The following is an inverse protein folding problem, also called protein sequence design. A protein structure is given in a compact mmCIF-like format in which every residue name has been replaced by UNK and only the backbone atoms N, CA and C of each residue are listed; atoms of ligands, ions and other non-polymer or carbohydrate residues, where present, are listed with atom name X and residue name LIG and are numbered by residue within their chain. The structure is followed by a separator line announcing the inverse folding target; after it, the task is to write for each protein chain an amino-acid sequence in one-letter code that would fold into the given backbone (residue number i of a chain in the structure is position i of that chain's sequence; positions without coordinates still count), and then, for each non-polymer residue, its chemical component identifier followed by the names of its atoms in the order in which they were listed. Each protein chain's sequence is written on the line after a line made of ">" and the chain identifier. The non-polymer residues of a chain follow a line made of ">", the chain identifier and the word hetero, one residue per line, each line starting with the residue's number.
data_IF_354968556737
#
_entry.id   IF_354968556737
#
_cell.length_a   1.000
_cell.length_b   1.000
_cell.length_c   1.000
_cell.angle_alpha   90.00
_cell.angle_beta   90.00
_cell.angle_gamma   90.00
#
_symmetry.space_group_name_H-M   'P 1'
#
loop_
_entity.id
_entity.type
_entity.pdbx_description
1 polymer ?
#
# COMPACT_ATOMS: atom_id res chain seq x y z
N UNK A 1 25.32 15.60 52.35
CA UNK A 1 26.18 15.95 50.74
C UNK A 1 24.57 16.57 50.11
N UNK A 2 24.46 17.26 49.82
CA UNK A 2 23.17 17.60 48.88
C UNK A 2 23.87 18.13 47.39
N UNK A 3 24.81 17.91 47.06
CA UNK A 3 25.09 17.83 45.52
C UNK A 3 24.97 16.13 44.73
N UNK A 4 24.85 15.27 46.03
CA UNK A 4 25.01 13.55 45.20
C UNK A 4 23.47 13.57 45.17
N UNK A 5 22.58 14.07 45.47
CA UNK A 5 20.95 13.93 44.99
C UNK A 5 20.19 14.78 43.29
N UNK A 6 21.10 15.53 43.20
CA UNK A 6 21.30 16.19 41.57
C UNK A 6 21.78 15.05 40.82
N UNK A 7 23.00 14.51 40.93
CA UNK A 7 23.46 13.56 40.35
C UNK A 7 22.97 12.47 40.44
N UNK A 8 21.97 11.56 41.03
CA UNK A 8 20.90 10.57 41.20
C UNK A 8 20.10 11.07 39.92
N UNK A 9 19.47 11.94 40.86
CA UNK A 9 18.45 12.53 39.33
C UNK A 9 18.84 12.66 37.98
N UNK A 10 19.58 13.75 37.61
CA UNK A 10 20.40 13.59 36.37
C UNK A 10 20.69 12.12 35.80
N UNK A 11 21.09 11.41 36.61
CA UNK A 11 21.37 9.42 35.86
C UNK A 11 20.18 9.02 35.69
N UNK A 12 18.83 9.28 37.03
CA UNK A 12 17.83 8.86 36.77
C UNK A 12 17.01 9.85 35.16
N UNK A 13 16.71 10.84 34.66
CA UNK A 13 16.51 11.30 34.05
C UNK A 13 17.01 10.84 32.61
N UNK A 14 18.00 10.66 32.85
CA UNK A 14 18.70 10.22 31.20
C UNK A 14 18.83 8.97 30.82
N UNK A 15 18.57 7.95 31.64
CA UNK A 15 17.91 6.64 31.85
C UNK A 15 16.68 6.51 31.32
N UNK A 16 15.70 8.15 31.65
CA UNK A 16 14.38 8.02 31.31
C UNK A 16 14.61 8.24 29.59
N UNK A 17 15.64 9.01 29.63
CA UNK A 17 15.13 9.53 28.47
C UNK A 17 15.93 8.55 27.60
N UNK A 18 16.91 8.04 27.37
CA UNK A 18 17.56 6.60 26.87
C UNK A 18 16.64 5.47 26.34
N UNK A 19 15.74 5.13 27.61
CA UNK A 19 15.19 4.15 27.82
C UNK A 19 13.38 4.73 26.71
N UNK A 20 12.95 5.91 26.88
CA UNK A 20 12.15 6.68 25.61
C UNK A 20 12.77 6.65 24.29
N UNK A 21 13.81 6.90 23.71
CA UNK A 21 14.19 7.03 22.80
C UNK A 21 14.62 5.69 22.06
N UNK A 22 15.02 4.81 22.70
CA UNK A 22 14.98 3.48 22.65
C UNK A 22 13.55 2.90 21.81
N UNK A 23 12.45 2.77 22.86
CA UNK A 23 11.65 2.63 22.72
C UNK A 23 10.69 3.39 21.26
N UNK A 24 11.18 5.02 21.09
CA UNK A 24 10.64 5.23 19.64
C UNK A 24 11.55 4.68 18.60
N UNK A 25 12.71 4.54 18.96
CA UNK A 25 13.08 4.17 17.48
C UNK A 25 12.45 2.95 16.76
N UNK A 26 12.63 2.09 17.99
CA UNK A 26 11.66 0.46 17.11
C UNK A 26 10.65 0.88 17.07
N UNK A 27 9.86 1.69 17.44
CA UNK A 27 8.48 2.21 16.77
C UNK A 27 8.27 2.37 15.46
N UNK A 28 8.66 3.68 15.67
CA UNK A 28 9.46 4.22 14.17
C UNK A 28 9.57 2.94 12.92
N UNK A 29 10.12 1.88 13.54
CA UNK A 29 10.76 0.87 12.45
C UNK A 29 10.29 -0.12 12.17
N UNK A 30 8.92 -0.21 13.29
CA UNK A 30 8.42 -1.17 12.83
C UNK A 30 7.23 -0.78 12.16
N UNK A 31 6.90 0.67 12.22
CA UNK A 31 5.81 1.08 11.25
C UNK A 31 6.41 1.15 10.21
N UNK A 32 7.33 1.32 9.78
CA UNK A 32 7.87 1.58 7.94
C UNK A 32 8.24 0.23 7.85
N UNK A 33 9.03 -0.84 8.15
CA UNK A 33 8.60 -2.03 7.90
C UNK A 33 7.34 -3.18 7.75
N UNK A 34 6.11 -2.65 8.65
CA UNK A 34 4.76 -2.95 8.31
C UNK A 34 4.81 -2.08 6.78
N UNK A 35 4.39 -0.89 6.45
CA UNK A 35 4.46 0.25 5.54
C UNK A 35 4.69 -0.63 4.08
N UNK A 36 6.27 -1.32 4.49
CA UNK A 36 7.06 -1.67 3.07
C UNK A 36 6.34 -2.94 3.13
N UNK A 37 5.83 -3.97 3.82
CA UNK A 37 5.18 -5.43 3.74
C UNK A 37 3.72 -4.84 3.27
N UNK A 38 3.16 -4.00 3.14
CA UNK A 38 1.71 -3.25 3.03
C UNK A 38 1.69 -3.30 1.05
N UNK A 39 3.44 -2.63 0.90
CA UNK A 39 3.51 -2.14 -0.59
C UNK A 39 3.45 -3.66 -1.20
N UNK A 40 4.64 -3.94 -0.67
CA UNK A 40 4.68 -5.81 -1.63
C UNK A 40 3.67 -6.50 -1.68
N UNK A 41 2.91 -6.60 -0.42
CA UNK A 41 1.23 -6.68 -0.54
C UNK A 41 0.14 -6.60 -1.60
N UNK A 42 0.31 -5.15 -1.63
CA UNK A 42 -0.25 -4.63 -2.77
C UNK A 42 0.00 -4.68 -4.51
N UNK A 43 1.30 -4.63 -4.53
CA UNK A 43 1.78 -4.87 -5.49
C UNK A 43 1.60 -6.16 -5.83
N UNK A 44 1.61 -7.87 -5.28
CA UNK A 44 1.23 -8.41 -5.57
C UNK A 44 -0.02 -8.96 -6.03
N UNK A 45 -1.04 -8.22 -5.35
CA UNK A 45 -2.43 -8.19 -5.77
C UNK A 45 -2.51 -7.20 -7.20
N UNK A 46 -1.94 -6.31 -7.14
CA UNK A 46 -2.12 -5.29 -8.77
C UNK A 46 -1.34 -6.52 -9.73
N UNK A 47 -0.26 -7.27 -9.66
CA UNK A 47 0.21 -8.77 -11.23
C UNK A 47 -1.01 -9.58 -10.67
N UNK A 48 -1.52 -9.89 -9.98
CA UNK A 48 -2.47 -10.90 -9.60
C UNK A 48 -3.81 -10.47 -10.29
N UNK A 49 -4.20 -8.94 -10.24
CA UNK A 49 -5.63 -8.25 -10.96
C UNK A 49 -5.14 -8.15 -12.45
N UNK A 50 -3.97 -7.93 -13.09
CA UNK A 50 -3.61 -7.65 -14.29
C UNK A 50 -3.21 -8.62 -14.86
N UNK A 51 -3.23 -9.89 -14.49
CA UNK A 51 -2.51 -11.34 -14.77
C UNK A 51 -4.10 -11.73 -15.33
N UNK A 52 -4.88 -11.92 -14.19
CA UNK A 52 -6.26 -11.95 -14.21
C UNK A 52 -7.39 -11.33 -15.86
N UNK A 53 -6.72 -10.09 -16.02
CA UNK A 53 -7.42 -9.51 -16.91
C UNK A 53 -6.33 -9.66 -18.50
N UNK A 54 -5.40 -10.22 -18.30
CA UNK A 54 -5.03 -10.48 -19.42
C UNK A 54 -5.57 -12.05 -19.78
N UNK A 55 -5.61 -12.35 -18.85
CA UNK A 55 -6.52 -14.37 -19.67
C UNK A 55 -7.71 -13.87 -20.01
N UNK A 56 -8.29 -13.32 -19.08
CA UNK A 56 -9.89 -12.33 -20.20
C UNK A 56 -10.07 -12.04 -21.18
N UNK A 57 -9.24 -11.40 -21.33
CA UNK A 57 -9.10 -10.57 -22.94
C UNK A 57 -8.23 -11.29 -23.72
N UNK A 58 -7.67 -12.25 -23.86
CA UNK A 58 -7.06 -13.20 -24.42
C UNK A 58 -8.34 -14.29 -24.78
N UNK A 59 -9.17 -14.63 -23.42
CA UNK A 59 -10.57 -15.73 -24.22
C UNK A 59 -11.64 -14.66 -24.73
N UNK A 60 -11.76 -13.09 -24.59
CA UNK A 60 -12.61 -12.46 -25.34
C UNK A 60 -12.25 -11.91 -26.52
N UNK A 61 -10.75 -12.30 -26.65
CA UNK A 61 -10.40 -11.49 -28.46
C UNK A 61 -10.38 -9.84 -27.88
N UNK A 62 -10.23 -9.48 -27.06
CA UNK A 62 -10.22 -8.18 -26.45
C UNK A 62 -8.96 -7.04 -26.50
N UNK A 63 -8.59 -6.55 -27.92
CA UNK A 63 -6.84 -6.43 -28.16
C UNK A 63 -6.76 -5.11 -26.93
N UNK A 64 -7.54 -3.99 -26.45
CA UNK A 64 -6.94 -2.77 -25.69
C UNK A 64 -7.19 -3.54 -24.48
N UNK A 65 -7.90 -4.60 -23.88
CA UNK A 65 -8.03 -4.19 -22.80
C UNK A 65 -6.74 -5.74 -22.36
N UNK A 66 -6.10 -6.30 -23.21
CA UNK A 66 -5.01 -7.43 -23.31
C UNK A 66 -3.61 -6.00 -22.90
N UNK A 67 -3.73 -5.50 -24.27
CA UNK A 67 -2.66 -4.01 -24.17
C UNK A 67 -2.75 -3.50 -22.53
N UNK A 68 -3.42 -3.30 -22.27
CA UNK A 68 -3.60 -2.64 -21.03
C UNK A 68 -3.25 -3.57 -20.03
N UNK A 69 -3.69 -4.67 -19.45
CA UNK A 69 -3.01 -5.56 -18.78
C UNK A 69 -1.62 -5.96 -18.92
N UNK A 70 -1.03 -5.87 -19.83
CA UNK A 70 0.36 -6.08 -20.12
C UNK A 70 1.19 -4.93 -19.82
N UNK A 71 0.90 -3.75 -20.21
CA UNK A 71 0.88 -2.80 -20.07
C UNK A 71 1.33 -2.74 -18.52
N UNK A 72 -0.19 -2.76 -17.41
CA UNK A 72 0.37 -2.66 -16.08
C UNK A 72 0.82 -3.76 -15.43
N UNK A 73 1.55 -5.08 -16.13
CA UNK A 73 2.16 -6.25 -15.55
C UNK A 73 3.63 -5.56 -16.05
N UNK A 74 3.63 -5.09 -17.20
CA UNK A 74 5.03 -4.56 -17.29
C UNK A 74 5.51 -3.16 -16.68
N UNK A 75 5.03 -2.39 -16.31
CA UNK A 75 5.47 -1.04 -15.42
C UNK A 75 6.18 -0.92 -14.41
N UNK A 76 7.18 0.09 -15.19
CA UNK A 76 7.81 0.47 -13.63
C UNK A 76 7.29 0.87 -12.81
N UNK A 77 8.33 1.40 -11.56
CA UNK A 77 7.59 2.38 -10.35
C UNK A 77 7.10 3.56 -10.50
N UNK A 78 7.14 4.13 -11.32
CA UNK A 78 7.27 5.55 -12.09
C UNK A 78 5.98 5.54 -12.59
N UNK A 79 5.37 4.73 -13.25
CA UNK A 79 4.10 4.73 -14.68
C UNK A 79 3.39 3.57 -13.86
N UNK A 80 3.88 2.78 -13.34
CA UNK A 80 2.68 1.46 -12.46
C UNK A 80 0.97 2.64 -12.33
N UNK A 81 1.16 3.77 -11.52
CA UNK A 81 -0.07 4.22 -11.06
C UNK A 81 -0.77 4.64 -12.55
N UNK A 82 -0.19 5.12 -13.32
CA UNK A 82 -0.82 5.31 -14.63
C UNK A 82 -1.41 3.98 -15.29
N UNK A 83 -0.76 3.04 -15.82
CA UNK A 83 -0.87 1.72 -15.99
C UNK A 83 -2.39 1.25 -15.43
N UNK A 84 -2.07 1.23 -13.92
CA UNK A 84 -3.24 0.44 -13.32
C UNK A 84 -4.64 1.63 -13.29
N UNK A 85 -4.27 2.79 -13.51
CA UNK A 85 -6.08 3.17 -13.86
C UNK A 85 -6.46 3.47 -15.32
N UNK A 86 -5.31 3.19 -16.19
CA UNK A 86 -5.90 2.61 -17.59
C UNK A 86 -6.38 1.09 -17.40
N UNK A 87 -5.61 0.47 -16.72
CA UNK A 87 -6.48 -0.84 -17.03
C UNK A 87 -7.90 -1.25 -16.63
N UNK A 88 -7.99 -0.07 -14.82
CA UNK A 88 -9.08 0.05 -14.25
C UNK A 88 -10.31 0.32 -15.37
N UNK A 89 -9.82 1.67 -16.62
CA UNK A 89 -11.00 1.92 -17.29
C UNK A 89 -10.98 1.17 -18.15
N UNK A 90 -10.55 -0.05 -19.25
CA UNK A 90 -10.67 -0.53 -19.79
C UNK A 90 -11.39 -1.83 -19.52
N UNK A 91 -11.48 -2.17 -18.33
CA UNK A 91 -11.88 -3.60 -16.97
C UNK A 91 -13.22 -2.53 -16.61
N UNK A 92 -13.43 -1.44 -16.24
CA UNK A 92 -14.78 -0.86 -16.43
C UNK A 92 -15.53 -0.11 -17.59
N UNK A 93 -15.46 -0.57 -18.42
CA UNK A 93 -15.89 -0.11 -19.95
C UNK A 93 -16.11 -1.92 -20.42
N UNK A 94 -15.40 -2.65 -19.80
CA UNK A 94 -15.89 -4.19 -20.18
C UNK A 94 -17.18 -4.87 -19.25
N UNK A 95 -18.09 -5.30 -20.13
CA UNK A 95 -19.38 -6.11 -19.79
C UNK A 95 -18.66 -7.20 -18.64
N UNK A 96 -18.47 -7.14 -17.26
CA UNK A 96 -18.37 -8.52 -16.85
C UNK A 96 -19.43 -9.20 -15.88
N UNK A 97 -19.86 -10.32 -16.12
CA UNK A 97 -20.82 -11.11 -15.62
C UNK A 97 -20.38 -12.04 -15.01
N UNK A 98 -20.92 -11.90 -13.44
CA UNK A 98 -20.40 -12.66 -12.57
C UNK A 98 -20.33 -14.28 -12.45
N UNK A 99 -21.32 -14.65 -13.65
CA UNK A 99 -21.41 -15.91 -13.67
C UNK A 99 -20.10 -16.42 -14.51
N UNK A 100 -19.67 -15.82 -15.41
CA UNK A 100 -18.53 -16.29 -16.07
C UNK A 100 -16.91 -16.36 -14.95
N UNK A 101 -16.31 -17.37 -14.78
CA UNK A 101 -15.64 -17.82 -14.43
C UNK A 101 -14.09 -16.33 -14.10
N UNK A 102 -13.89 -16.47 -15.15
CA UNK A 102 -13.28 -15.74 -15.68
C UNK A 102 -13.31 -13.79 -15.30
N UNK A 103 -14.74 -13.66 -15.51
CA UNK A 103 -14.64 -12.83 -14.90
C UNK A 103 -15.22 -12.54 -13.73
N UNK A 104 -15.86 -13.25 -12.69
CA UNK A 104 -15.44 -13.16 -11.23
C UNK A 104 -14.10 -13.59 -10.66
N UNK A 105 -13.38 -13.98 -11.57
CA UNK A 105 -11.41 -14.10 -10.69
C UNK A 105 -10.87 -12.60 -11.11
N UNK A 106 -11.35 -11.73 -12.07
CA UNK A 106 -11.06 -10.33 -12.36
C UNK A 106 -11.83 -9.31 -10.77
N UNK A 107 -12.98 -9.57 -11.07
CA UNK A 107 -13.91 -9.03 -9.92
C UNK A 107 -13.42 -9.16 -8.32
N UNK A 108 -13.35 -10.53 -8.45
CA UNK A 108 -12.21 -10.62 -6.96
C UNK A 108 -11.42 -10.06 -6.66
N UNK A 109 -10.21 -10.13 -7.57
CA UNK A 109 -8.74 -9.89 -7.62
C UNK A 109 -8.86 -8.40 -7.34
N UNK A 110 -10.31 -7.63 -8.26
CA UNK A 110 -10.01 -6.06 -8.03
C UNK A 110 -10.70 -5.79 -6.43
N UNK A 111 -11.43 -6.45 -5.75
CA UNK A 111 -12.04 -5.98 -4.79
C UNK A 111 -11.20 -6.67 -3.78
N UNK A 112 -10.05 -7.38 -3.52
CA UNK A 112 -9.23 -7.95 -2.78
C UNK A 112 -7.74 -6.37 -2.61
N UNK A 113 -7.82 -5.87 -4.17
CA UNK A 113 -6.90 -4.81 -4.24
C UNK A 113 -7.28 -4.03 -4.10
N UNK A 114 -8.54 -3.17 -4.02
CA UNK A 114 -9.10 -2.41 -3.28
C UNK A 114 -9.08 -2.32 -1.64
N UNK A 115 -8.99 -4.03 -0.90
CA UNK A 115 -8.73 -3.96 0.41
C UNK A 115 -7.17 -3.57 0.89
N UNK A 116 -6.64 -4.32 -0.48
CA UNK A 116 -5.15 -3.79 0.39
C UNK A 116 -4.27 -2.43 -0.51
N UNK A 117 -5.02 -1.63 -0.99
CA UNK A 117 -4.83 -0.37 -1.25
C UNK A 117 -5.30 0.33 -0.18
N UNK A 118 -6.46 -0.20 1.12
CA UNK A 118 -6.57 0.90 2.32
C UNK A 118 -6.57 0.30 2.73
N UNK A 119 -5.65 -0.71 3.44
CA UNK A 119 -4.46 -1.18 4.49
C UNK A 119 -3.08 -1.10 3.75
N UNK A 120 -2.82 -0.45 3.07
CA UNK A 120 -1.30 0.12 2.47
C UNK A 120 -2.06 1.70 2.99
N UNK A 121 -2.50 2.63 2.85
CA UNK A 121 -2.84 3.93 3.15
C UNK A 121 -2.95 3.79 4.37
N UNK A 122 -3.66 3.60 5.02
CA UNK A 122 -3.52 3.35 6.37
C UNK A 122 -2.08 3.25 7.06
N UNK A 123 -1.63 2.26 6.91
CA UNK A 123 -0.38 2.29 7.17
C UNK A 123 0.72 2.70 6.69
N UNK A 124 0.88 3.32 5.70
CA UNK A 124 1.92 4.54 5.39
C UNK A 124 1.52 6.06 6.55
N UNK A 125 -0.25 6.56 6.21
CA UNK A 125 -0.31 7.38 7.02
C UNK A 125 0.16 7.06 8.45
N UNK A 126 0.20 5.82 9.28
CA UNK A 126 0.93 5.79 10.46
C UNK A 126 2.45 5.57 10.79
N UNK A 127 3.35 5.36 9.22
CA UNK A 127 4.22 5.51 9.14
C UNK A 127 4.82 6.78 8.87
N UNK A 128 4.19 7.55 8.52
CA UNK A 128 4.12 9.02 8.10
C UNK A 128 4.11 9.77 9.22
N UNK A 129 3.34 9.80 10.45
CA UNK A 129 2.56 10.01 11.55
C UNK A 129 3.86 9.82 12.51
N UNK A 130 4.51 8.62 12.50
CA UNK A 130 5.58 8.31 13.33
C UNK A 130 6.92 9.24 13.18
N UNK A 131 7.18 8.84 11.88
CA UNK A 131 8.26 9.75 11.20
C UNK A 131 8.14 11.15 11.10
N UNK A 132 7.22 11.97 11.52
CA UNK A 132 6.87 13.46 11.23
C UNK A 132 7.36 13.94 12.62
N UNK A 133 7.53 13.13 13.35
CA UNK A 133 7.36 13.77 15.31
C UNK A 133 8.54 14.65 15.16
N UNK A 134 9.06 15.46 15.98
CA UNK A 134 9.98 15.98 15.97
C UNK A 134 11.68 15.51 16.06
N UNK A 135 11.45 15.17 17.45
CA UNK A 135 12.31 14.15 17.72
C UNK A 135 12.68 13.16 17.41
N UNK A 136 12.17 11.93 16.43
CA UNK A 136 12.66 11.84 15.06
C UNK A 136 13.31 11.83 14.31
N UNK A 137 12.37 13.40 13.65
CA UNK A 137 13.30 13.95 12.54
C UNK A 137 14.93 14.92 13.45
N UNK A 138 14.96 15.37 14.17
CA UNK A 138 16.18 15.63 14.94
C UNK A 138 16.91 14.63 15.25
N UNK A 139 16.84 13.65 15.94
CA UNK A 139 17.65 12.26 15.75
C UNK A 139 17.84 11.47 14.85
N UNK A 140 17.15 11.95 13.40
CA UNK A 140 17.13 10.89 12.15
C UNK A 140 17.38 9.59 12.24
N UNK A 141 16.46 9.13 13.26
CA UNK A 141 15.60 8.21 13.27
C UNK A 141 14.98 7.67 12.13
N UNK A 142 15.38 6.39 11.85
CA UNK A 142 14.60 5.87 10.28
C UNK A 142 15.36 6.60 9.13
N UNK A 143 16.29 6.63 9.14
CA UNK A 143 17.15 7.00 7.44
C UNK A 143 17.74 6.47 6.49
N UNK A 144 17.33 5.00 6.83
CA UNK A 144 18.02 3.15 6.12
C UNK A 144 16.75 3.31 5.13
N UNK A 145 15.44 3.81 5.74
CA UNK A 145 14.22 3.47 4.38
C UNK A 145 13.60 4.73 4.05
N UNK A 146 13.25 4.36 2.39
CA UNK A 146 12.87 5.76 1.53
C UNK A 146 11.53 6.28 2.58
N UNK A 147 11.07 7.53 1.78
CA UNK A 147 10.06 7.97 2.83
C UNK A 147 8.69 6.84 2.22
N UNK A 148 7.58 6.44 3.50
CA UNK A 148 6.21 6.01 2.63
C UNK A 148 5.91 6.95 1.89
N UNK A 149 5.36 6.68 0.38
CA UNK A 149 4.43 7.06 -0.13
C UNK A 149 3.14 6.23 -0.64
N UNK A 150 2.31 7.34 -0.97
CA UNK A 150 0.56 7.07 -1.22
C UNK A 150 1.04 6.17 -2.79
N UNK A 151 0.19 5.48 -3.12
CA UNK A 151 -0.32 4.52 -4.31
C UNK A 151 -1.62 5.53 -5.01
N UNK A 152 -1.73 6.06 -5.63
CA UNK A 152 -2.99 6.76 -6.30
C UNK A 152 -3.26 6.24 -7.97
N UNK A 153 -4.27 5.24 -7.02
CA UNK A 153 -5.28 4.88 -8.29
C UNK A 153 -6.69 5.18 -7.62
N UNK A 154 -7.43 5.00 -9.22
CA UNK A 154 -8.87 5.24 -8.80
C UNK A 154 -9.33 3.82 -8.63
N UNK A 155 -10.28 3.92 -7.60
CA UNK A 155 -11.28 3.21 -7.30
C UNK A 155 -11.36 1.53 -8.21
N UNK A 156 -10.54 0.72 -7.75
CA UNK A 156 -10.41 -0.47 -8.62
C UNK A 156 -11.74 -1.53 -8.00
N UNK A 157 -12.66 -0.99 -7.24
CA UNK A 157 -13.42 -1.82 -7.21
C UNK A 157 -14.51 -1.92 -8.83
N UNK A 158 -14.73 -3.09 -9.15
CA UNK A 158 -16.03 -3.10 -10.40
C UNK A 158 -17.29 -3.72 -10.02
N UNK A 159 -18.59 -2.73 -10.62
CA UNK A 159 -19.48 -3.02 -9.89
C UNK A 159 -20.09 -4.58 -10.75
N UNK A 160 -20.20 -5.35 -9.69
CA UNK A 160 -20.98 -6.54 -10.10
C UNK A 160 -22.50 -6.00 -10.48
N UNK A 161 -23.16 -6.61 -11.40
CA UNK A 161 -24.33 -6.29 -12.29
C UNK A 161 -25.22 -6.26 -11.52
N UNK A 162 -25.16 -7.40 -10.81
CA UNK A 162 -26.05 -7.67 -9.65
C UNK A 162 -26.59 -6.20 -8.63
N UNK A 163 -26.44 -4.98 -8.38
CA UNK A 163 -25.93 -4.05 -7.88
C UNK A 163 -27.06 -3.44 -8.65
N UNK A 164 -27.56 -3.09 -9.76
CA UNK A 164 -28.29 -2.68 -10.84
C UNK A 164 -29.78 -3.16 -10.67
N UNK A 165 -29.72 -4.22 -10.32
CA UNK A 165 -31.51 -5.14 -10.90
C UNK A 165 -32.26 -4.87 -9.32
N UNK A 166 -31.90 -4.14 -8.18
CA UNK A 166 -32.76 -3.84 -6.96
C UNK A 166 -33.32 -2.13 -7.25
#
# INVERSE_FOLDING_TARGET
>A
MPGMWWVVGAAVLVGLVAAYLVWTAGRVERLQTRAESAARALDAHLLRRAAAAAVLAERRSGVELYAAARIALDAGPREREAAENDLTRQLRSARLDPVDPECEAVIAASRRLALARQVHTDLVRDARAARGRPLVRLLRMGRGHDWPRYFDIDDPTLPAQADVAA
#
